data_IF_912629127037
#
_entry.id   IF_912629127037
#
_cell.length_a   1.000
_cell.length_b   1.000
_cell.length_c   1.000
_cell.angle_alpha   90.00
_cell.angle_beta   90.00
_cell.angle_gamma   90.00
#
_symmetry.space_group_name_H-M   'P 1'
#
loop_
_entity.id
_entity.type
_entity.pdbx_description
1 polymer ?
#
# COMPACT_ATOMS: atom_id res chain seq x y z
N UNK A 1 -5.14 -12.94 -12.44
CA UNK A 1 -3.95 -12.36 -11.61
C UNK A 1 -4.39 -11.15 -10.78
N UNK A 2 -3.86 -10.75 -9.57
CA UNK A 2 -4.00 -9.79 -8.95
C UNK A 2 -3.33 -8.91 -8.87
N UNK A 3 -3.47 -7.65 -9.77
CA UNK A 3 -2.30 -6.78 -10.24
C UNK A 3 -2.04 -5.72 -9.23
N UNK A 4 -2.52 -5.68 -7.99
CA UNK A 4 -1.66 -4.66 -6.98
C UNK A 4 -0.92 -5.32 -5.84
N UNK A 5 -1.20 -6.86 -6.02
CA UNK A 5 -0.42 -7.90 -5.35
C UNK A 5 1.34 -8.09 -6.01
N UNK A 6 1.13 -8.63 -7.38
CA UNK A 6 2.34 -8.10 -8.53
C UNK A 6 3.03 -7.09 -8.30
N UNK A 7 2.49 -5.91 -8.06
CA UNK A 7 3.26 -4.39 -7.70
C UNK A 7 3.69 -4.31 -7.14
N UNK A 8 2.69 -4.91 -5.72
CA UNK A 8 3.68 -4.65 -4.11
C UNK A 8 5.07 -5.66 -4.16
N UNK A 9 4.73 -6.95 -4.71
CA UNK A 9 6.52 -7.59 -5.07
C UNK A 9 7.62 -6.84 -5.47
N UNK A 10 6.76 -6.18 -6.78
CA UNK A 10 7.85 -5.51 -7.95
C UNK A 10 8.18 -3.97 -7.41
N UNK A 11 7.77 -3.19 -6.78
CA UNK A 11 7.59 -2.22 -6.49
C UNK A 11 8.93 -1.60 -5.28
N UNK A 12 9.18 -0.83 -5.17
CA UNK A 12 10.13 -0.45 -4.53
C UNK A 12 9.54 0.31 -3.20
N UNK A 13 9.18 -0.17 -2.58
CA UNK A 13 8.15 -0.11 -1.43
C UNK A 13 9.29 0.66 0.27
N UNK A 14 10.54 0.13 0.17
CA UNK A 14 11.22 0.86 0.75
C UNK A 14 11.35 2.38 1.69
N UNK A 15 10.71 3.26 0.96
CA UNK A 15 10.49 4.52 1.22
C UNK A 15 9.08 4.49 2.57
N UNK A 16 8.65 3.69 2.33
CA UNK A 16 7.28 3.38 3.38
C UNK A 16 7.21 2.60 4.18
N UNK A 17 8.90 2.36 4.68
CA UNK A 17 8.88 1.46 5.67
C UNK A 17 8.15 1.61 7.47
N UNK A 18 7.50 0.62 7.76
CA UNK A 18 6.81 0.99 8.48
C UNK A 18 5.76 1.84 8.76
N UNK A 19 5.14 2.06 7.29
CA UNK A 19 3.70 2.93 7.10
C UNK A 19 2.55 1.87 6.39
N UNK A 20 1.49 2.64 6.34
CA UNK A 20 1.09 1.16 5.69
C UNK A 20 0.73 2.26 4.47
N UNK A 21 0.45 1.40 3.63
CA UNK A 21 0.12 1.84 1.85
C UNK A 21 -1.11 1.08 1.47
N UNK A 22 -1.34 2.30 0.69
CA UNK A 22 -2.90 1.73 -0.25
C UNK A 22 -2.34 2.10 -2.03
N UNK A 23 -2.84 0.60 -2.38
CA UNK A 23 -2.38 0.64 -3.86
C UNK A 23 -4.00 0.26 -4.78
N UNK A 24 -3.99 0.59 -5.87
CA UNK A 24 -5.09 0.74 -6.36
C UNK A 24 -4.38 0.72 -8.13
N UNK A 25 -4.99 -0.39 -8.78
CA UNK A 25 -4.47 -0.73 -10.22
C UNK A 25 -3.17 -0.33 -10.14
N UNK A 26 -2.16 -1.17 -8.94
CA UNK A 26 -0.76 -1.43 -9.43
C UNK A 26 -0.17 0.12 -9.16
N UNK A 27 -0.74 0.69 -8.60
CA UNK A 27 -0.09 2.30 -8.47
C UNK A 27 -0.37 2.45 -6.39
N UNK A 28 0.29 2.98 -5.67
CA UNK A 28 0.37 3.21 -4.19
C UNK A 28 -0.15 4.78 -4.46
N UNK A 29 -1.72 4.81 -4.14
CA UNK A 29 -2.12 6.21 -3.94
C UNK A 29 -2.42 6.98 -2.64
N UNK A 30 -2.26 6.02 -1.70
CA UNK A 30 -1.66 6.93 -0.33
C UNK A 30 -0.99 6.02 0.76
N UNK A 31 0.09 7.17 1.25
CA UNK A 31 0.83 6.02 2.51
C UNK A 31 0.51 7.46 3.90
N UNK A 32 0.35 6.47 4.96
CA UNK A 32 0.71 6.80 6.34
C UNK A 32 0.85 5.89 7.38
N UNK A 33 1.12 6.53 8.46
CA UNK A 33 1.25 5.17 9.89
C UNK A 33 0.13 4.81 10.66
N UNK A 34 -0.66 5.63 9.89
CA UNK A 34 -1.95 5.27 10.29
C UNK A 34 -2.93 4.76 9.20
N UNK A 35 -3.76 3.19 9.93
CA UNK A 35 -4.88 2.56 8.13
C UNK A 35 -5.59 3.31 8.10
N UNK A 36 -6.91 3.63 8.86
CA UNK A 36 -7.78 4.31 8.65
C UNK A 36 -7.53 5.67 7.67
N UNK A 37 -6.13 6.65 8.65
CA UNK A 37 -5.76 7.88 7.12
C UNK A 37 -5.74 7.30 5.80
N UNK A 38 -5.02 6.05 5.45
CA UNK A 38 -4.78 5.20 4.40
C UNK A 38 -5.79 5.23 3.59
N UNK A 39 -6.40 4.32 4.20
CA UNK A 39 -8.07 3.85 3.75
C UNK A 39 -8.73 4.75 3.25
N UNK A 40 -8.83 6.13 4.20
CA UNK A 40 -10.31 7.37 4.22
C UNK A 40 -9.19 7.78 2.83
N UNK A 41 -8.02 8.30 2.94
CA UNK A 41 -7.39 9.07 1.47
C UNK A 41 -7.85 8.22 0.34
N UNK A 42 -7.32 6.90 0.34
CA UNK A 42 -7.57 5.90 -1.14
C UNK A 42 -9.01 5.72 -1.45
N UNK A 43 -9.86 6.02 -0.76
CA UNK A 43 -11.24 5.96 -0.70
C UNK A 43 -11.97 7.64 -1.55
N UNK A 44 -11.02 8.70 -0.90
CA UNK A 44 -11.57 9.89 -1.17
C UNK A 44 -11.08 9.54 -2.60
N UNK A 45 -9.66 9.51 -3.09
CA UNK A 45 -8.84 9.33 -4.18
C UNK A 45 -10.04 8.35 -4.87
N UNK A 46 -10.60 7.20 -4.72
CA UNK A 46 -10.35 6.40 -5.58
C UNK A 46 -12.12 5.83 -4.85
N UNK A 47 -13.23 6.46 -4.65
CA UNK A 47 -14.47 5.90 -4.12
C UNK A 47 -15.22 4.81 -4.91
N UNK A 48 -14.96 4.44 -5.87
CA UNK A 48 -15.76 3.45 -6.81
C UNK A 48 -14.41 2.09 -6.89
N UNK A 49 -13.79 2.17 -6.34
CA UNK A 49 -12.05 1.04 -6.37
C UNK A 49 -12.46 0.62 -4.93
N UNK A 50 -11.88 -0.66 -5.00
CA UNK A 50 -11.33 -1.63 -3.81
C UNK A 50 -9.86 -1.46 -3.72
N UNK A 51 -8.97 -0.44 -2.65
CA UNK A 51 -7.59 -0.86 -2.38
C UNK A 51 -7.16 -1.98 -1.71
N UNK A 52 -6.38 -2.38 -2.13
CA UNK A 52 -5.40 -3.14 -0.88
C UNK A 52 -4.28 -2.09 -0.22
N UNK A 53 -4.54 -2.80 1.26
CA UNK A 53 -4.08 -1.72 2.14
C UNK A 53 -2.88 -3.39 2.99
N UNK A 54 -1.69 -2.57 3.00
CA UNK A 54 -0.81 -3.07 3.32
C UNK A 54 0.47 -2.88 4.00
N UNK A 55 0.60 -3.38 5.59
CA UNK A 55 1.51 -2.47 6.09
C UNK A 55 3.27 -3.10 5.72
N UNK A 56 3.60 -1.78 5.24
CA UNK A 56 5.33 -2.52 4.61
C UNK A 56 6.04 -2.70 5.84
N UNK A 57 6.44 -4.15 6.15
CA UNK A 57 7.00 -4.47 7.03
C UNK A 57 8.52 -3.72 7.69
N UNK A 58 8.78 -3.69 8.78
CA UNK A 58 10.04 -3.08 9.17
C UNK A 58 11.30 -3.63 8.30
N UNK A 59 12.59 -3.11 8.25
CA UNK A 59 13.53 -3.87 7.68
C UNK A 59 14.43 -5.40 7.97
N UNK A 60 13.99 -5.49 9.33
CA UNK A 60 14.57 -6.52 10.07
C UNK A 60 13.06 -7.92 9.99
N UNK A 61 12.17 -7.51 8.81
CA UNK A 61 11.38 -8.38 8.96
C UNK A 61 11.32 -8.89 7.55
N UNK A 62 11.83 -8.39 6.88
CA UNK A 62 11.52 -8.73 5.45
C UNK A 62 12.61 -9.85 5.56
N UNK A 63 11.95 -11.31 5.18
CA UNK A 63 12.95 -12.43 4.71
C UNK A 63 12.82 -12.38 3.24
N UNK A 64 14.08 -12.41 2.80
CA UNK A 64 14.32 -12.59 1.44
C UNK A 64 14.25 -14.12 0.96
#
# INVERSE_FOLDING_TARGET
MNTNYEYYLKADVGKFIGEWIAIVDGKIVAHSSNVKKTYEEAKKKYPSKRPLITRVPDKETMIF
#
